data_IF_579979527894
#
_entry.id   IF_579979527894
#
_cell.length_a   1.000
_cell.length_b   1.000
_cell.length_c   1.000
_cell.angle_alpha   90.00
_cell.angle_beta   90.00
_cell.angle_gamma   90.00
#
_symmetry.space_group_name_H-M   'P 1'
#
loop_
_entity.id
_entity.type
_entity.pdbx_description
1 polymer ?
#
# COMPACT_ATOMS: atom_id res chain seq x y z
N UNK A 1 -15.64 -17.98 16.12
CA UNK A 1 -14.25 -18.10 16.43
C UNK A 1 -13.56 -18.85 17.72
N UNK A 2 -14.25 -18.79 19.18
CA UNK A 2 -13.00 -19.14 20.57
C UNK A 2 -13.28 -20.76 20.08
N UNK A 3 -14.10 -21.63 19.36
CA UNK A 3 -13.93 -23.24 18.83
C UNK A 3 -12.70 -23.36 17.92
N UNK A 4 -12.53 -22.35 16.87
CA UNK A 4 -11.79 -22.16 15.99
C UNK A 4 -10.13 -21.98 16.53
N UNK A 5 -10.19 -21.21 17.39
CA UNK A 5 -8.46 -20.85 18.14
C UNK A 5 -8.56 -22.00 19.04
N UNK A 6 -9.35 -22.73 20.18
CA UNK A 6 -9.10 -23.85 20.87
C UNK A 6 -8.93 -24.91 19.64
N UNK A 7 -9.28 -25.11 18.85
CA UNK A 7 -8.63 -25.90 17.81
C UNK A 7 -7.03 -25.61 16.68
N UNK A 8 -6.83 -24.43 16.44
CA UNK A 8 -5.57 -24.11 16.17
C UNK A 8 -4.67 -23.96 16.88
N UNK A 9 -4.20 -23.91 18.26
CA UNK A 9 -4.22 -24.10 19.10
C UNK A 9 -3.13 -25.23 19.28
N UNK A 10 -4.05 -26.29 19.71
CA UNK A 10 -3.98 -27.83 19.62
C UNK A 10 -3.18 -28.25 18.16
N UNK A 11 -3.97 -27.88 16.61
CA UNK A 11 -2.84 -28.00 15.57
C UNK A 11 -1.46 -27.15 15.47
N UNK A 12 -1.31 -26.26 16.07
CA UNK A 12 0.18 -25.64 16.17
C UNK A 12 1.20 -26.56 17.30
N UNK A 13 0.34 -26.70 17.95
CA UNK A 13 1.05 -27.63 18.81
C UNK A 13 1.64 -28.72 18.74
N UNK A 14 0.90 -29.90 18.00
CA UNK A 14 0.96 -30.85 17.71
C UNK A 14 1.67 -31.31 16.58
N UNK A 15 2.65 -31.65 16.60
CA UNK A 15 4.20 -32.25 15.76
C UNK A 15 3.65 -32.99 14.52
N UNK A 16 2.64 -33.78 14.50
CA UNK A 16 2.19 -34.90 13.24
C UNK A 16 0.84 -34.18 12.85
N UNK A 17 0.52 -32.85 13.00
CA UNK A 17 -0.51 -31.60 12.16
C UNK A 17 -0.18 -31.79 11.13
N UNK A 18 -0.73 -31.84 10.34
CA UNK A 18 -1.01 -31.41 8.95
C UNK A 18 -0.53 -30.13 9.17
N UNK A 19 -0.78 -28.88 9.31
CA UNK A 19 -0.92 -27.72 9.52
C UNK A 19 0.80 -27.54 9.38
N UNK A 20 1.89 -28.26 10.20
CA UNK A 20 3.12 -28.11 10.40
C UNK A 20 4.43 -27.61 9.00
N UNK A 21 3.81 -28.53 7.93
CA UNK A 21 4.51 -27.82 7.05
C UNK A 21 4.36 -26.66 5.89
N UNK A 22 2.77 -25.90 6.35
CA UNK A 22 2.11 -24.70 6.54
C UNK A 22 2.48 -23.40 7.34
N UNK A 23 3.11 -23.92 8.42
CA UNK A 23 3.39 -23.11 9.70
C UNK A 23 4.89 -23.03 9.52
N UNK A 24 5.48 -23.81 8.80
CA UNK A 24 7.61 -23.67 8.62
C UNK A 24 7.77 -22.01 7.94
N UNK A 25 8.98 -21.68 8.60
CA UNK A 25 9.36 -20.23 7.89
C UNK A 25 9.42 -20.20 6.52
N UNK A 26 8.78 -19.55 5.46
CA UNK A 26 9.46 -19.28 4.06
C UNK A 26 10.02 -18.05 3.61
N UNK A 27 10.76 -18.30 2.50
CA UNK A 27 11.76 -17.25 2.09
C UNK A 27 11.55 -17.27 0.44
N UNK A 28 11.33 -15.87 0.03
CA UNK A 28 11.48 -15.46 -1.29
C UNK A 28 12.83 -16.54 -1.69
N UNK A 29 12.99 -16.44 -3.53
CA UNK A 29 14.18 -16.74 -4.09
C UNK A 29 15.62 -16.66 -4.01
N UNK A 30 15.75 -15.39 -3.40
CA UNK A 30 16.72 -14.71 -3.09
C UNK A 30 17.34 -14.95 -1.70
N UNK A 31 16.37 -16.38 -0.92
CA UNK A 31 16.70 -16.39 0.53
C UNK A 31 15.87 -15.40 1.66
N UNK A 32 15.78 -14.08 1.48
CA UNK A 32 15.30 -12.97 1.97
C UNK A 32 13.86 -14.12 3.05
N UNK A 33 13.67 -13.55 4.01
CA UNK A 33 12.40 -14.32 4.95
C UNK A 33 10.86 -13.98 4.47
N UNK A 34 10.00 -14.94 3.93
CA UNK A 34 8.62 -14.02 3.82
C UNK A 34 7.69 -14.04 4.96
N UNK A 35 7.00 -12.90 5.47
CA UNK A 35 5.72 -13.19 6.02
C UNK A 35 4.55 -13.93 6.09
N UNK A 36 3.99 -13.70 4.89
CA UNK A 36 3.39 -14.85 4.43
C UNK A 36 3.37 -16.23 4.23
N UNK A 37 2.34 -16.95 4.51
CA UNK A 37 2.61 -18.47 3.95
C UNK A 37 1.15 -18.80 4.19
N UNK A 38 0.47 -20.14 3.53
CA UNK A 38 -0.49 -20.98 3.69
C UNK A 38 -1.56 -20.05 4.06
N UNK A 39 -2.10 -18.67 3.60
CA UNK A 39 -3.19 -17.60 4.17
C UNK A 39 -2.93 -17.53 5.45
N UNK A 40 -1.83 -17.17 5.89
CA UNK A 40 -1.61 -16.42 6.77
C UNK A 40 -0.25 -15.30 7.03
N UNK A 41 -0.51 -14.34 7.36
CA UNK A 41 0.82 -13.66 8.42
C UNK A 41 1.44 -13.53 9.48
N UNK A 42 2.80 -13.49 9.47
CA UNK A 42 3.78 -14.06 10.56
C UNK A 42 4.37 -13.07 10.96
N UNK A 43 3.98 -12.04 11.96
CA UNK A 43 4.44 -11.13 12.04
C UNK A 43 4.80 -10.78 13.76
N UNK A 44 6.00 -10.09 13.96
CA UNK A 44 6.34 -9.87 15.19
C UNK A 44 6.47 -8.32 15.89
N UNK A 45 5.73 -8.89 16.95
CA UNK A 45 4.97 -7.60 18.10
C UNK A 45 5.66 -7.45 19.39
N UNK A 46 6.71 -6.39 18.70
CA UNK A 46 7.49 -6.44 20.04
C UNK A 46 8.25 -7.47 20.53
N UNK A 47 8.90 -8.45 19.90
CA UNK A 47 9.41 -9.79 20.30
C UNK A 47 8.82 -11.08 20.24
N UNK A 48 7.55 -10.62 20.10
CA UNK A 48 6.14 -11.42 20.32
C UNK A 48 5.93 -12.11 18.62
N UNK A 49 6.52 -13.56 18.56
CA UNK A 49 6.02 -13.97 17.23
C UNK A 49 4.44 -14.57 17.34
N UNK A 50 3.97 -13.41 16.36
CA UNK A 50 2.62 -13.66 15.92
C UNK A 50 1.75 -14.21 14.60
N UNK A 51 1.00 -15.11 15.09
CA UNK A 51 0.44 -15.93 13.19
C UNK A 51 -0.90 -15.32 13.04
N UNK A 52 -1.24 -14.77 12.06
CA UNK A 52 -2.97 -14.02 11.97
C UNK A 52 -3.22 -13.74 10.84
N UNK A 53 -4.53 -13.60 10.48
CA UNK A 53 -5.01 -12.64 9.13
C UNK A 53 -5.96 -12.09 9.68
N UNK A 54 -5.97 -10.93 9.19
CA UNK A 54 -7.19 -9.93 8.95
C UNK A 54 -8.17 -10.14 7.99
N UNK A 55 -9.19 -9.30 7.92
CA UNK A 55 -10.69 -9.85 6.69
C UNK A 55 -11.30 -8.28 6.80
N UNK A 56 -11.43 -8.16 5.42
CA UNK A 56 -12.44 -6.54 5.35
C UNK A 56 -13.38 -6.40 4.44
N UNK A 57 -14.19 -6.06 4.57
CA UNK A 57 -15.57 -5.63 3.51
C UNK A 57 -15.86 -4.63 3.94
N UNK A 58 -16.79 -3.51 2.61
CA UNK A 58 -17.35 -2.43 3.14
C UNK A 58 -18.28 -2.94 4.20
N UNK A 59 -17.98 -2.04 5.09
CA UNK A 59 -18.97 -2.07 6.51
C UNK A 59 -18.47 -2.91 7.69
N UNK A 60 -17.22 -3.94 7.60
CA UNK A 60 -17.06 -4.88 8.15
C UNK A 60 -15.29 -5.10 8.34
N UNK A 61 -14.66 -5.17 9.42
CA UNK A 61 -13.18 -5.70 9.55
C UNK A 61 -13.28 -6.48 10.81
N UNK A 62 -12.33 -7.94 10.50
CA UNK A 62 -11.69 -8.66 11.36
C UNK A 62 -10.12 -8.69 11.84
N UNK A 63 -9.74 -9.19 12.82
CA UNK A 63 -8.34 -9.54 12.82
C UNK A 63 -8.26 -10.80 13.86
N UNK A 64 -7.84 -11.88 13.64
CA UNK A 64 -6.99 -12.77 14.36
C UNK A 64 -5.33 -12.61 14.49
N UNK A 65 -5.23 -12.83 16.05
CA UNK A 65 -3.97 -13.45 16.10
C UNK A 65 -3.66 -13.98 17.41
N UNK A 66 -2.48 -14.91 16.66
CA UNK A 66 -2.44 -16.16 17.78
C UNK A 66 -1.17 -16.22 18.23
N UNK A 67 -0.12 -15.87 19.58
CA UNK A 67 0.71 -15.77 19.83
C UNK A 67 1.25 -17.29 20.17
N UNK A 68 1.83 -18.04 19.47
CA UNK A 68 2.32 -19.43 19.87
C UNK A 68 2.67 -19.98 21.13
N UNK A 69 4.26 -19.31 21.34
CA UNK A 69 4.76 -19.72 22.67
C UNK A 69 3.86 -19.52 24.44
N UNK A 70 2.81 -18.41 23.58
CA UNK A 70 2.04 -17.98 25.21
C UNK A 70 1.12 -18.63 24.85
N UNK A 71 0.26 -19.34 23.88
CA UNK A 71 -0.81 -20.03 23.78
C UNK A 71 -1.54 -19.09 23.97
N UNK A 72 -1.68 -17.79 22.90
CA UNK A 72 -2.69 -16.85 23.26
C UNK A 72 -3.40 -16.37 22.07
N UNK A 73 -5.02 -16.23 22.24
CA UNK A 73 -5.49 -15.68 20.80
C UNK A 73 -5.71 -13.99 20.99
N UNK A 74 -6.04 -13.66 20.40
CA UNK A 74 -7.01 -12.12 20.08
C UNK A 74 -7.73 -12.16 19.12
N UNK A 75 -8.96 -12.08 19.23
CA UNK A 75 -9.64 -11.28 17.84
C UNK A 75 -10.77 -10.47 17.96
N UNK A 76 -10.52 -9.91 16.96
CA UNK A 76 -11.35 -8.68 16.83
C UNK A 76 -12.43 -8.66 16.35
N UNK A 77 -13.62 -8.21 16.14
CA UNK A 77 -14.45 -8.13 14.55
C UNK A 77 -15.25 -6.86 15.17
N UNK A 78 -15.45 -6.20 14.17
CA UNK A 78 -16.21 -4.55 14.10
C UNK A 78 -17.12 -4.91 12.70
N UNK A 79 -18.35 -4.60 13.02
CA UNK A 79 -19.68 -4.37 12.23
C UNK A 79 -19.40 -2.74 11.83
N UNK A 80 -17.90 -2.30 11.90
CA UNK A 80 -17.84 -0.87 11.12
C UNK A 80 -16.50 -0.98 10.26
N UNK A 81 -15.89 -0.01 9.70
CA UNK A 81 -14.29 0.11 9.13
C UNK A 81 -13.26 0.58 9.75
N UNK A 82 -13.35 0.39 11.21
CA UNK A 82 -11.77 0.77 11.90
C UNK A 82 -10.83 -0.64 11.95
N UNK A 83 -10.35 -0.05 12.27
CA UNK A 83 -8.61 -1.14 12.35
C UNK A 83 -8.81 -1.72 13.11
N UNK A 84 -9.47 -3.34 12.85
CA UNK A 84 -9.37 -4.62 13.95
C UNK A 84 -8.14 -4.77 13.83
N UNK A 85 -6.68 -4.97 12.90
CA UNK A 85 -5.46 -5.15 13.14
C UNK A 85 -4.95 -4.43 14.89
N UNK A 86 -5.13 -3.04 14.39
CA UNK A 86 -4.45 -2.37 15.89
C UNK A 86 -5.20 -2.57 16.97
N UNK A 87 -6.52 -2.66 16.88
CA UNK A 87 -7.23 -3.13 17.72
C UNK A 87 -6.65 -4.60 18.52
N UNK A 88 -6.23 -5.53 18.16
CA UNK A 88 -6.16 -6.78 18.01
C UNK A 88 -4.32 -6.79 18.53
N UNK A 89 -3.60 -5.99 18.09
CA UNK A 89 -2.44 -5.86 18.24
C UNK A 89 -2.13 -5.12 19.73
N UNK A 90 -3.14 -3.77 19.68
CA UNK A 90 -3.14 -3.14 21.33
C UNK A 90 -3.67 -4.08 22.74
N UNK A 91 -4.87 -4.83 22.37
CA UNK A 91 -4.88 -6.04 23.37
C UNK A 91 -3.43 -7.02 23.61
N UNK A 92 -3.07 -7.47 22.73
CA UNK A 92 -2.12 -8.13 22.34
C UNK A 92 -0.77 -7.70 23.68
N UNK A 93 -0.46 -6.32 23.51
CA UNK A 93 0.74 -5.42 23.68
C UNK A 93 0.04 -5.38 25.48
N UNK A 94 -0.83 -4.96 25.53
CA UNK A 94 -1.61 -4.87 26.72
C UNK A 94 -1.53 -6.25 27.67
N UNK A 95 -2.35 -7.61 27.26
CA UNK A 95 -2.27 -8.56 28.06
C UNK A 95 -0.86 -9.51 28.54
N UNK A 96 0.08 -8.96 27.62
CA UNK A 96 1.25 -9.29 27.62
C UNK A 96 2.60 -8.07 28.68
N UNK A 97 2.15 -7.22 28.71
CA UNK A 97 2.45 -5.80 29.36
C UNK A 97 4.12 -5.42 28.26
N UNK A 98 3.82 -5.32 27.34
CA UNK A 98 5.00 -4.96 26.08
C UNK A 98 5.59 -3.43 25.91
N UNK A 99 6.41 -3.01 26.24
CA UNK A 99 7.01 -2.00 25.84
C UNK A 99 6.49 -1.11 24.75
N UNK A 100 5.69 0.13 25.44
CA UNK A 100 5.05 0.75 24.42
C UNK A 100 5.79 1.71 23.07
N UNK A 101 5.78 2.02 21.92
CA UNK A 101 6.89 2.82 20.75
C UNK A 101 7.45 3.61 21.19
N UNK A 102 8.70 4.44 20.86
CA UNK A 102 9.44 4.98 21.03
C UNK A 102 8.97 5.91 20.57
N UNK A 103 8.75 7.07 20.97
CA UNK A 103 8.73 8.57 20.11
C UNK A 103 9.71 9.03 19.41
N UNK A 104 9.36 9.54 18.22
CA UNK A 104 10.13 10.24 17.61
C UNK A 104 10.90 11.41 18.89
N UNK A 105 12.16 11.69 18.04
CA UNK A 105 12.93 12.83 19.05
C UNK A 105 13.73 13.57 17.75
N UNK A 106 13.55 12.94 16.54
CA UNK A 106 14.13 13.76 15.32
C UNK A 106 13.27 14.07 14.89
N UNK A 107 13.25 15.53 14.05
CA UNK A 107 12.63 16.65 12.96
C UNK A 107 12.87 16.12 11.83
N UNK A 108 12.50 15.77 10.77
CA UNK A 108 12.41 15.10 9.09
C UNK A 108 12.85 16.53 8.52
N UNK A 109 13.88 16.19 7.86
CA UNK A 109 13.58 17.39 7.23
C UNK A 109 12.64 17.12 5.84
N UNK A 110 12.62 18.80 5.52
CA UNK A 110 11.76 19.12 4.91
C UNK A 110 11.46 18.66 3.45
N UNK A 111 12.79 18.12 3.21
CA UNK A 111 12.95 17.48 1.55
C UNK A 111 11.87 16.12 1.63
N UNK A 112 11.78 15.45 2.86
CA UNK A 112 10.64 14.30 2.72
C UNK A 112 9.38 14.68 2.08
N UNK A 113 8.78 15.53 2.31
CA UNK A 113 7.50 16.41 1.91
C UNK A 113 7.21 15.97 0.09
N UNK A 114 6.20 15.58 -0.22
CA UNK A 114 5.78 15.54 -1.72
C UNK A 114 5.33 14.35 -2.36
N UNK A 115 5.71 14.59 -3.68
CA UNK A 115 5.05 13.16 -4.57
C UNK A 115 6.31 12.63 -5.10
N UNK A 116 6.43 11.15 -5.58
CA UNK A 116 7.47 11.05 -6.14
C UNK A 116 7.35 9.85 -7.14
N UNK A 117 7.93 9.36 -7.97
CA UNK A 117 7.31 7.91 -9.40
C UNK A 117 8.68 7.22 -8.89
N UNK A 118 8.53 5.80 -8.86
CA UNK A 118 9.16 4.84 -9.05
C UNK A 118 8.73 4.34 -10.66
N UNK A 119 10.54 4.18 -11.08
CA UNK A 119 10.17 4.31 -12.83
C UNK A 119 10.31 2.79 -13.15
N UNK A 120 10.66 1.91 -11.66
CA UNK A 120 10.56 0.36 -11.95
C UNK A 120 9.40 -0.27 -11.74
N UNK A 121 8.36 0.45 -10.57
CA UNK A 121 6.92 0.30 -10.62
C UNK A 121 6.18 0.86 -11.44
N UNK A 122 6.09 1.79 -11.71
CA UNK A 122 5.07 3.06 -12.28
C UNK A 122 4.03 3.55 -11.22
N UNK A 123 4.55 3.20 -9.90
CA UNK A 123 3.25 3.97 -8.95
C UNK A 123 4.15 4.51 -8.24
N UNK A 124 3.42 5.99 -7.52
CA UNK A 124 3.70 7.36 -6.86
C UNK A 124 3.89 6.45 -5.45
N UNK A 125 4.90 7.39 -4.60
CA UNK A 125 5.27 7.73 -3.87
C UNK A 125 4.20 8.79 -2.64
N UNK A 126 3.87 8.47 -1.89
CA UNK A 126 2.98 10.09 -1.77
C UNK A 126 4.04 10.27 -0.16
N UNK A 127 4.57 11.74 0.34
CA UNK A 127 5.17 11.74 1.73
C UNK A 127 4.67 12.84 2.56
N UNK A 128 3.60 13.04 3.74
CA UNK A 128 3.08 13.66 3.94
C UNK A 128 3.65 13.90 5.34
N UNK A 129 3.41 14.70 6.49
CA UNK A 129 3.75 15.21 7.71
C UNK A 129 2.66 14.11 8.52
N UNK A 130 3.16 13.79 9.55
CA UNK A 130 2.07 12.60 10.55
C UNK A 130 1.99 13.16 11.78
N UNK A 131 1.25 13.06 12.98
CA UNK A 131 1.35 13.13 14.22
C UNK A 131 2.55 13.01 15.02
N UNK A 132 3.20 13.55 15.87
CA UNK A 132 4.11 13.39 16.77
C UNK A 132 5.39 12.99 16.19
N UNK A 133 5.61 14.31 14.62
CA UNK A 133 6.96 14.08 14.44
C UNK A 133 7.28 13.17 13.09
N UNK A 134 6.35 12.21 13.13
CA UNK A 134 6.34 10.98 12.23
C UNK A 134 6.27 11.82 10.81
N UNK A 135 6.42 10.70 10.23
CA UNK A 135 6.14 10.76 8.33
C UNK A 135 5.45 9.82 8.43
N UNK A 136 4.23 9.70 7.34
CA UNK A 136 3.20 9.05 6.56
C UNK A 136 3.86 9.05 5.27
N UNK A 137 3.87 7.80 4.63
CA UNK A 137 4.30 6.91 3.52
C UNK A 137 3.57 6.18 3.03
N UNK A 138 2.42 6.97 1.73
CA UNK A 138 1.25 5.97 0.93
C UNK A 138 2.04 5.88 -0.30
N UNK A 139 2.13 4.30 -0.13
CA UNK A 139 2.91 3.03 -1.41
C UNK A 139 2.17 2.06 -1.92
N UNK A 140 1.67 1.40 -1.00
CA UNK A 140 0.90 0.41 -1.27
C UNK A 140 -0.58 0.23 -1.03
N UNK A 141 -1.12 1.57 -1.32
CA UNK A 141 -2.48 1.34 -1.03
C UNK A 141 -2.91 2.28 0.52
N UNK A 142 -2.50 1.54 1.43
CA UNK A 142 -2.45 2.32 3.06
C UNK A 142 -0.75 2.98 3.24
N UNK A 143 -1.31 3.84 4.13
CA UNK A 143 -0.04 4.96 4.67
C UNK A 143 0.39 4.18 5.69
N UNK A 144 1.78 3.93 5.44
CA UNK A 144 2.31 3.50 6.85
C UNK A 144 3.15 4.81 7.65
N UNK A 145 3.05 4.20 9.03
CA UNK A 145 3.49 5.82 9.99
C UNK A 145 5.03 4.88 9.52
N UNK A 146 6.13 5.89 9.53
CA UNK A 146 7.65 5.91 9.71
C UNK A 146 7.93 7.04 10.50
N UNK A 147 8.99 6.61 11.37
CA UNK A 147 9.84 7.16 12.56
C UNK A 147 10.87 7.84 11.98
N UNK A 148 11.38 8.86 11.69
CA UNK A 148 12.34 9.80 11.21
C UNK A 148 13.74 8.72 12.71
N UNK A 149 14.63 8.60 12.13
CA UNK A 149 16.16 8.05 13.01
C UNK A 149 17.10 9.32 13.04
N UNK A 150 17.07 9.88 11.23
CA UNK A 150 18.00 11.02 10.93
C UNK A 150 17.14 12.19 10.60
N UNK A 151 17.56 13.71 10.05
CA UNK A 151 16.31 14.53 9.35
C UNK A 151 16.62 13.84 7.52
N UNK A 152 17.22 12.57 7.24
CA UNK A 152 16.78 11.96 6.06
C UNK A 152 16.67 10.31 5.57
N UNK A 153 16.93 10.18 7.00
CA UNK A 153 16.26 8.82 7.14
C UNK A 153 15.04 8.16 8.38
N UNK A 154 14.54 7.59 7.79
CA UNK A 154 13.12 7.15 8.46
C UNK A 154 12.61 5.46 8.80
N UNK A 155 12.53 4.60 9.67
CA UNK A 155 12.18 3.67 9.65
C UNK A 155 10.33 3.11 10.28
N UNK A 156 10.00 2.14 10.22
CA UNK A 156 8.96 1.11 10.12
C UNK A 156 9.22 -0.12 10.69
N UNK A 157 8.63 -1.01 11.17
CA UNK A 157 8.47 -2.31 11.02
C UNK A 157 8.81 -3.16 9.75
N UNK A 158 7.78 -2.49 8.51
CA UNK A 158 7.70 -3.00 7.41
C UNK A 158 8.74 -2.25 6.69
N UNK A 159 9.51 -0.93 6.60
CA UNK A 159 9.83 -0.20 5.95
C UNK A 159 11.36 0.38 6.33
N UNK A 160 12.13 0.53 5.66
CA UNK A 160 13.32 1.56 5.99
C UNK A 160 13.57 2.55 4.89
N UNK A 161 13.30 3.80 5.14
CA UNK A 161 13.31 5.06 4.14
C UNK A 161 14.73 5.61 4.12
N UNK A 162 15.27 5.98 3.26
CA UNK A 162 16.17 7.15 3.09
C UNK A 162 15.73 8.22 1.64
N UNK A 163 15.87 9.69 1.41
CA UNK A 163 15.81 10.86 1.30
C UNK A 163 16.91 11.63 0.63
N UNK A 164 17.38 11.92 -0.21
CA UNK A 164 18.37 12.68 -1.04
C UNK A 164 17.77 13.60 -2.05
N UNK A 165 17.39 14.64 -1.55
CA UNK A 165 16.68 15.94 -2.22
C UNK A 165 15.71 15.46 -3.06
N UNK A 166 16.00 14.97 -4.75
CA UNK A 166 15.28 14.17 -5.48
C UNK A 166 15.19 13.20 -5.70
N UNK A 167 15.88 12.15 -4.92
CA UNK A 167 15.63 10.45 -5.00
C UNK A 167 15.05 10.19 -3.66
N UNK A 168 14.14 9.52 -3.55
CA UNK A 168 13.65 8.69 -2.55
C UNK A 168 14.10 7.07 -2.33
N UNK A 169 14.67 6.55 -1.97
CA UNK A 169 15.18 5.03 -1.27
C UNK A 169 13.67 4.35 -0.49
N UNK A 170 13.04 3.54 -1.09
CA UNK A 170 12.95 2.81 0.07
C UNK A 170 12.87 1.55 -0.04
N UNK A 171 13.10 0.67 1.12
CA UNK A 171 13.72 -0.96 1.33
C UNK A 171 12.25 -1.05 2.00
N UNK A 172 11.49 -2.06 1.38
CA UNK A 172 10.07 -2.89 1.85
C UNK A 172 10.51 -3.85 1.87
N UNK A 173 10.86 -4.31 3.42
CA UNK A 173 11.68 -5.39 4.09
C UNK A 173 10.71 -7.14 4.07
N UNK A 174 9.07 -6.27 4.44
CA UNK A 174 8.20 -7.34 4.25
C UNK A 174 7.41 -7.98 2.55
N UNK A 175 8.10 -7.07 2.14
CA UNK A 175 7.11 -7.21 0.72
C UNK A 175 8.47 -7.60 -0.41
N UNK A 176 9.63 -8.00 0.16
CA UNK A 176 10.86 -8.04 -0.27
C UNK A 176 11.35 -7.42 -1.67
N UNK A 177 10.75 -5.80 -1.56
CA UNK A 177 11.10 -4.89 -2.63
C UNK A 177 11.88 -3.37 -2.15
N UNK A 178 12.91 -3.27 -3.20
CA UNK A 178 13.10 -2.05 -3.12
C UNK A 178 12.79 -1.00 -4.32
N UNK A 179 12.32 0.24 -3.61
CA UNK A 179 12.10 1.21 -4.21
C UNK A 179 12.99 2.45 -4.52
N UNK A 180 13.06 2.76 -5.90
CA UNK A 180 13.63 4.17 -6.30
C UNK A 180 13.20 5.18 -7.08
N UNK A 181 12.75 6.09 -6.09
CA UNK A 181 11.36 7.06 -6.76
C UNK A 181 12.35 8.32 -6.84
N UNK A 182 11.80 8.94 -8.10
CA UNK A 182 12.54 10.30 -8.28
C UNK A 182 10.91 11.57 -8.30
N UNK A 183 11.45 12.39 -7.79
CA UNK A 183 10.88 13.64 -7.13
C UNK A 183 9.93 14.35 -8.24
N UNK A 184 8.68 14.09 -8.12
CA UNK A 184 7.98 15.05 -9.18
C UNK A 184 7.47 16.37 -8.78
N UNK A 185 7.67 17.28 -9.28
CA UNK A 185 7.86 18.46 -9.08
C UNK A 185 6.45 19.45 -9.62
N UNK A 186 5.45 19.74 -8.84
CA UNK A 186 4.02 20.31 -9.03
C UNK A 186 4.57 21.17 -10.59
N UNK A 187 3.37 21.81 -11.26
CA UNK A 187 4.11 22.43 -12.03
C UNK A 187 3.81 24.35 -11.78
N UNK A 188 4.65 25.15 -12.33
CA UNK A 188 5.26 26.26 -12.07
C UNK A 188 3.92 26.90 -12.71
N UNK A 189 2.72 27.10 -12.44
CA UNK A 189 0.90 27.65 -12.68
C UNK A 189 1.02 27.15 -14.39
N UNK A 190 -0.30 26.95 -13.94
CA UNK A 190 -1.18 27.03 -15.88
C UNK A 190 -0.65 25.60 -16.10
N UNK A 191 -1.44 24.36 -15.54
CA UNK A 191 -1.27 23.10 -16.10
C UNK A 191 -2.47 22.91 -17.12
N UNK A 192 -2.06 22.31 -18.64
CA UNK A 192 -2.54 22.26 -19.72
C UNK A 192 -2.86 20.82 -19.42
N UNK A 193 -4.44 20.74 -19.01
CA UNK A 193 -5.06 19.20 -19.60
C UNK A 193 -5.20 18.70 -20.67
N UNK A 194 -5.24 19.55 -21.73
CA UNK A 194 -5.71 19.27 -23.45
C UNK A 194 -4.51 18.19 -23.43
N UNK A 195 -3.61 18.20 -23.20
CA UNK A 195 -2.94 16.54 -24.25
C UNK A 195 -3.20 15.51 -23.27
N UNK A 196 -3.91 15.29 -21.69
CA UNK A 196 -4.16 13.99 -21.62
C UNK A 196 -5.14 13.87 -21.94
N UNK A 197 -6.52 14.16 -22.44
CA UNK A 197 -7.85 14.42 -22.67
C UNK A 197 -8.06 13.45 -23.98
N UNK A 198 -8.95 12.57 -23.72
CA UNK A 198 -9.50 11.44 -24.84
C UNK A 198 -9.87 10.00 -24.32
N UNK A 199 -9.63 9.27 -24.82
CA UNK A 199 -10.05 7.57 -24.81
C UNK A 199 -8.61 6.74 -24.92
N UNK A 200 -8.07 5.63 -24.33
CA UNK A 200 -7.23 5.33 -24.05
C UNK A 200 -7.91 3.33 -23.91
N UNK A 201 -7.24 2.47 -24.74
CA UNK A 201 -7.27 1.01 -24.52
C UNK A 201 -6.10 0.60 -24.18
N UNK A 202 -6.52 -0.97 -23.32
CA UNK A 202 -6.22 -1.45 -22.70
C UNK A 202 -6.34 -3.21 -23.34
N UNK A 203 -5.60 -3.08 -24.16
CA UNK A 203 -5.95 -4.77 -24.95
C UNK A 203 -6.26 -6.21 -24.13
N UNK A 204 -5.04 -5.55 -23.30
CA UNK A 204 -4.78 -7.34 -22.45
C UNK A 204 -6.29 -7.26 -21.49
N UNK A 205 -6.68 -6.04 -20.61
CA UNK A 205 -7.77 -6.42 -20.11
C UNK A 205 -9.34 -6.10 -20.93
N UNK A 206 -9.47 -5.65 -22.27
CA UNK A 206 -10.22 -5.09 -23.20
C UNK A 206 -11.07 -4.03 -22.79
N UNK A 207 -10.49 -3.28 -21.93
CA UNK A 207 -11.29 -2.26 -21.19
C UNK A 207 -10.92 -0.65 -22.21
N UNK A 208 -11.23 0.03 -21.76
CA UNK A 208 -11.28 1.91 -22.29
C UNK A 208 -11.12 2.73 -21.18
N UNK A 209 -10.25 3.76 -20.91
CA UNK A 209 -10.08 4.55 -20.43
C UNK A 209 -10.80 5.86 -20.76
N UNK A 210 -11.17 6.69 -20.41
CA UNK A 210 -11.88 7.73 -20.63
C UNK A 210 -11.02 9.26 -19.82
N UNK A 211 -10.18 9.94 -20.48
CA UNK A 211 -9.68 11.09 -19.41
C UNK A 211 -10.61 12.26 -20.31
N UNK A 212 -11.48 12.92 -19.12
CA UNK A 212 -12.27 13.75 -19.74
C UNK A 212 -11.70 15.34 -18.48
N UNK A 213 -12.36 16.18 -18.76
CA UNK A 213 -12.33 17.53 -18.07
C UNK A 213 -11.57 18.70 -18.86
N UNK A 214 -11.63 19.94 -17.79
CA UNK A 214 -10.61 21.11 -18.26
C UNK A 214 -10.15 21.47 -17.22
N UNK A 215 -8.99 22.24 -17.62
CA UNK A 215 -8.04 23.55 -16.79
C UNK A 215 -7.70 22.68 -15.62
N UNK A 216 -7.49 22.48 -14.43
CA UNK A 216 -7.08 21.90 -13.85
C UNK A 216 -7.75 20.55 -13.19
N UNK A 217 -8.84 20.36 -13.33
CA UNK A 217 -9.40 19.15 -12.81
C UNK A 217 -9.95 18.12 -14.03
N UNK A 218 -9.11 17.21 -13.93
CA UNK A 218 -9.12 15.91 -15.28
C UNK A 218 -10.30 14.68 -14.13
N UNK A 219 -10.78 14.22 -14.79
CA UNK A 219 -11.78 12.69 -14.39
C UNK A 219 -11.51 11.63 -15.29
N UNK A 220 -11.35 10.11 -14.34
CA UNK A 220 -11.18 9.44 -15.67
C UNK A 220 -12.33 8.56 -14.85
N UNK A 221 -12.86 7.59 -16.23
CA UNK A 221 -13.90 6.70 -16.13
C UNK A 221 -12.96 5.54 -16.90
N UNK A 222 -13.66 4.30 -16.57
CA UNK A 222 -13.49 3.19 -17.20
C UNK A 222 -14.67 2.10 -17.62
N UNK A 223 -14.53 1.20 -19.07
CA UNK A 223 -15.55 0.66 -19.76
C UNK A 223 -14.64 -0.47 -19.68
N UNK A 224 -15.53 -1.67 -19.65
CA UNK A 224 -15.15 -3.01 -20.04
C UNK A 224 -15.99 -4.18 -19.70
N UNK A 225 -16.06 -5.47 -19.54
CA UNK A 225 -16.68 -6.73 -19.62
C UNK A 225 -17.74 -6.48 -18.23
N UNK A 226 -17.52 -5.65 -17.35
CA UNK A 226 -18.09 -5.24 -16.26
C UNK A 226 -19.27 -4.32 -16.10
N UNK A 227 -19.04 -3.82 -17.32
CA UNK A 227 -20.35 -2.28 -17.73
C UNK A 227 -19.09 -0.87 -17.44
N UNK A 228 -20.23 -0.19 -17.30
CA UNK A 228 -19.04 1.10 -17.57
C UNK A 228 -19.07 2.11 -16.07
N UNK A 229 -17.80 2.37 -15.66
CA UNK A 229 -17.51 3.19 -14.39
C UNK A 229 -17.99 4.16 -14.40
N UNK A 230 -18.31 5.40 -13.22
CA UNK A 230 -18.12 6.25 -13.14
C UNK A 230 -17.09 6.50 -13.26
N UNK A 231 -17.34 8.47 -13.26
CA UNK A 231 -16.32 9.19 -13.21
C UNK A 231 -15.59 9.41 -11.96
N UNK A 232 -14.19 9.42 -12.02
CA UNK A 232 -13.39 9.79 -10.25
C UNK A 232 -12.23 10.90 -11.05
N UNK A 233 -12.33 11.87 -9.95
CA UNK A 233 -11.29 12.61 -9.66
C UNK A 233 -9.44 12.45 -10.03
N UNK A 234 -9.52 12.80 -10.81
CA UNK A 234 -7.98 12.94 -11.14
C UNK A 234 -7.06 13.75 -10.50
N UNK A 235 -5.94 14.01 -9.63
CA UNK A 235 -5.04 14.85 -8.93
C UNK A 235 -3.84 14.75 -9.33
N UNK A 236 -3.30 15.93 -9.99
CA UNK A 236 -1.82 16.44 -10.48
C UNK A 236 -0.94 15.66 -9.65
N UNK A 237 0.03 15.15 -9.55
CA UNK A 237 1.43 15.22 -8.83
C UNK A 237 2.46 15.74 -9.48
N UNK A 238 2.81 15.66 -10.78
CA UNK A 238 3.68 16.38 -11.57
C UNK A 238 4.12 15.75 -12.38
N UNK A 239 5.14 16.41 -13.45
CA UNK A 239 5.26 16.19 -15.22
C UNK A 239 4.06 15.38 -15.90
N UNK A 240 4.42 14.20 -16.17
CA UNK A 240 3.16 13.72 -16.64
C UNK A 240 2.23 12.67 -16.16
N UNK A 241 2.42 13.16 -14.48
CA UNK A 241 1.96 11.55 -13.66
C UNK A 241 0.70 12.48 -12.59
N UNK A 242 -0.31 11.48 -12.69
CA UNK A 242 -1.44 12.03 -11.89
C UNK A 242 -1.77 10.45 -10.91
N UNK A 243 -2.72 10.76 -10.11
CA UNK A 243 -3.54 10.10 -8.72
C UNK A 243 -5.09 9.77 -9.88
N UNK A 244 -5.81 9.07 -9.97
CA UNK A 244 -7.19 8.60 -10.21
C UNK A 244 -7.94 7.95 -8.54
N UNK A 245 -8.49 9.09 -7.61
CA UNK A 245 -9.09 8.56 -6.83
C UNK A 245 -10.11 7.14 -7.02
N UNK A 246 -9.90 5.80 -6.68
CA UNK A 246 -10.92 4.83 -6.76
C UNK A 246 -10.99 4.30 -4.59
N UNK A 247 -11.96 4.87 -4.25
CA UNK A 247 -12.44 4.77 -3.02
C UNK A 247 -13.05 3.94 -2.09
N UNK A 248 -13.44 3.11 -3.39
CA UNK A 248 -14.34 1.96 -2.95
C UNK A 248 -14.59 1.07 -4.06
N UNK A 249 -14.43 -0.05 -4.27
CA UNK A 249 -14.57 -1.64 -4.61
C UNK A 249 -15.52 -2.56 -4.22
N UNK A 250 -15.27 -3.46 -5.06
CA UNK A 250 -16.13 -4.34 -4.84
C UNK A 250 -15.45 -5.05 -3.58
N UNK A 251 -14.53 -5.14 -3.38
CA UNK A 251 -13.53 -5.51 -2.11
C UNK A 251 -13.19 -4.51 -1.59
N UNK A 252 -12.13 -5.17 -0.03
CA UNK A 252 -11.52 -3.73 0.66
C UNK A 252 -10.75 -4.63 1.37
N UNK A 253 -9.75 -3.48 1.39
CA UNK A 253 -9.84 -1.71 1.06
C UNK A 253 -9.59 -2.04 -0.70
N UNK A 254 -10.24 -1.01 -1.06
CA UNK A 254 -10.17 -0.45 -2.69
C UNK A 254 -9.03 -0.58 -2.82
N UNK A 255 -8.32 -0.29 -4.27
CA UNK A 255 -7.24 -0.28 -4.53
C UNK A 255 -6.44 1.25 -3.84
N UNK A 256 -7.31 2.01 -3.60
CA UNK A 256 -7.12 3.27 -3.58
C UNK A 256 -7.05 4.31 -4.60
N UNK A 257 -5.79 5.31 -4.52
CA UNK A 257 -5.32 6.01 -5.73
C UNK A 257 -4.56 5.57 -6.74
N UNK A 258 -5.23 4.79 -8.01
CA UNK A 258 -4.10 4.34 -8.91
C UNK A 258 -3.25 5.49 -9.49
N UNK A 259 -2.19 5.33 -9.90
CA UNK A 259 -1.04 5.85 -10.32
C UNK A 259 -1.54 5.62 -12.19
N UNK A 260 -1.22 6.89 -12.49
CA UNK A 260 -1.34 7.23 -14.19
C UNK A 260 -0.10 8.01 -14.40
N UNK A 261 0.77 7.33 -15.24
CA UNK A 261 1.76 7.72 -16.13
C UNK A 261 1.51 7.68 -17.81
N UNK A 262 1.27 9.32 -18.56
CA UNK A 262 1.16 9.63 -19.50
C UNK A 262 2.67 9.46 -20.30
N UNK A 263 2.44 8.88 -21.65
CA UNK A 263 3.78 8.67 -22.40
C UNK A 263 3.40 9.72 -23.34
N UNK A 264 4.97 9.76 -24.00
CA UNK A 264 4.75 11.29 -25.22
C UNK A 264 5.90 10.75 -25.83
N UNK A 265 5.39 10.67 -27.27
CA UNK A 265 6.33 10.56 -28.57
C UNK A 265 7.17 11.28 -28.82
N UNK A 266 8.28 11.51 -29.47
CA UNK A 266 9.38 12.02 -29.90
C UNK A 266 8.50 13.68 -30.63
N UNK A 267 7.42 13.88 -31.05
CA UNK A 267 6.76 15.46 -31.32
C UNK A 267 6.37 15.47 -29.56
N UNK A 268 6.44 15.09 -28.68
CA UNK A 268 5.90 16.22 -27.41
C UNK A 268 3.78 15.27 -27.13
N UNK A 269 3.75 14.66 -28.25
CA UNK A 269 1.98 14.21 -27.96
C UNK A 269 2.01 12.89 -27.11
N UNK A 270 1.13 12.75 -26.51
CA UNK A 270 0.69 12.00 -25.48
C UNK A 270 -0.17 10.65 -26.30
N UNK A 271 0.72 9.76 -26.23
CA UNK A 271 -0.51 8.37 -26.64
C UNK A 271 -0.58 7.78 -26.52
N UNK A 272 -0.20 7.12 -24.71
CA UNK A 272 -0.24 6.34 -23.91
C UNK A 272 -0.29 6.57 -22.65
N UNK A 273 -1.22 5.73 -21.77
CA UNK A 273 -1.17 6.13 -20.62
C UNK A 273 -0.60 4.56 -19.63
N UNK A 274 0.17 4.39 -18.82
CA UNK A 274 0.49 3.30 -17.88
C UNK A 274 -0.51 3.52 -16.56
N UNK A 275 -1.08 2.54 -16.19
CA UNK A 275 -2.05 2.33 -15.23
C UNK A 275 -1.70 1.53 -14.02
N UNK A 276 -1.83 1.88 -12.67
CA UNK A 276 -1.54 0.78 -11.55
C UNK A 276 -1.53 1.52 -10.49
N UNK A 277 -1.75 0.25 -9.32
CA UNK A 277 -1.14 0.69 -8.00
C UNK A 277 -1.10 -1.08 -7.57
N UNK A 278 -0.85 -0.41 -6.26
CA UNK A 278 -0.01 -1.65 -5.39
C UNK A 278 -0.32 -3.23 -6.14
N UNK A 279 -2.14 -3.25 -5.81
CA UNK A 279 -2.39 -4.60 -6.33
C UNK A 279 -2.54 -5.24 -7.62
N UNK A 280 -2.43 -4.30 -8.38
CA UNK A 280 -1.84 -4.25 -10.21
C UNK A 280 -1.47 -3.58 -10.87
N UNK A 281 -0.14 -3.87 -11.59
CA UNK A 281 0.77 -2.90 -11.58
C UNK A 281 1.10 -2.61 -13.71
N UNK A 282 1.14 -1.67 -13.83
CA UNK A 282 1.36 -1.42 -15.23
C UNK A 282 0.33 -1.46 -16.49
N UNK A 283 -0.72 -1.95 -16.16
CA UNK A 283 -1.32 -2.01 -17.22
C UNK A 283 -1.50 -0.71 -18.27
N UNK A 284 -0.47 -0.55 -19.55
CA UNK A 284 -0.73 0.11 -20.62
C UNK A 284 -1.95 0.54 -21.84
N UNK A 285 -2.68 1.73 -21.54
CA UNK A 285 -3.71 1.85 -22.31
C UNK A 285 -3.12 2.60 -23.75
N UNK A 286 -3.38 2.67 -25.11
CA UNK A 286 -2.66 3.65 -25.89
C UNK A 286 -3.79 4.46 -26.39
N UNK A 287 -3.71 5.35 -26.74
CA UNK A 287 -4.94 6.34 -27.35
C UNK A 287 -5.13 5.50 -28.45
N UNK A 288 -6.60 5.93 -28.49
CA UNK A 288 -7.52 5.76 -29.84
C UNK A 288 -8.03 6.83 -30.62
#
# INVERSE_FOLDING_TARGET
>A
MVAYEKYFDRLWSDPQSWYRPCAESQKFNNGNPARYRSGLFHVDVEGVATVGHGGALRGYRLHRMYAPRERLSVVVLFNHEADAGDAAEYILRKILTLPEPEASTVDPDPQWLGNFLDRDTQLAVMVSPDKNGKLSITFSGEAEEVRPITGIKALSRGMVAAINWEHLSINRTEDNLIVHADRLFPPNLGLQSAPFLGDYRCAELDSVFHCEGKGEMLYGAFDGILGQGPAHLMRYLGGDVWALACPRGLDAPAPGNWTLVFSRDENDSVTSVTIGCWLARKFEFVRI
#
